data_IF_879747122809
#
_entry.id   IF_879747122809
#
_cell.length_a   1.000
_cell.length_b   1.000
_cell.length_c   1.000
_cell.angle_alpha   90.00
_cell.angle_beta   90.00
_cell.angle_gamma   90.00
#
_symmetry.space_group_name_H-M   'P 1'
#
loop_
_entity.id
_entity.type
_entity.pdbx_description
1 polymer ?
#
# COMPACT_ATOMS: atom_id res chain seq x y z
N UNK A 1 -35.52 -24.38 16.05
CA UNK A 1 -36.04 -24.21 14.74
C UNK A 1 -34.83 -22.48 15.06
N UNK A 2 -33.77 -22.86 13.44
CA UNK A 2 -32.77 -21.65 13.15
C UNK A 2 -33.45 -20.52 12.94
N UNK A 3 -33.85 -19.76 13.10
CA UNK A 3 -34.16 -18.59 12.21
C UNK A 3 -34.06 -18.64 10.69
N UNK A 4 -34.65 -18.40 9.33
CA UNK A 4 -33.69 -18.08 8.38
C UNK A 4 -34.40 -16.65 8.08
N UNK A 5 -33.00 -15.60 7.90
CA UNK A 5 -33.35 -14.28 7.56
C UNK A 5 -33.29 -14.46 5.79
N UNK A 6 -34.42 -13.42 5.60
CA UNK A 6 -34.30 -13.39 3.80
C UNK A 6 -33.52 -12.05 3.55
N UNK A 7 -31.72 -12.16 3.01
CA UNK A 7 -31.27 -10.80 2.51
C UNK A 7 -32.02 -10.23 1.00
N UNK A 8 -32.37 -9.00 1.30
CA UNK A 8 -33.24 -8.60 0.25
C UNK A 8 -32.90 -7.97 -0.72
N UNK A 9 -31.38 -7.61 -0.84
CA UNK A 9 -30.67 -6.91 -1.72
C UNK A 9 -29.68 -7.49 -2.57
N UNK A 10 -29.80 -8.73 -3.00
CA UNK A 10 -28.83 -9.86 -3.95
C UNK A 10 -29.43 -10.91 -4.15
N UNK A 11 -29.79 -11.88 -5.19
CA UNK A 11 -30.24 -13.01 -5.30
C UNK A 11 -30.36 -14.04 -4.34
N UNK A 12 -31.95 -14.57 -3.95
CA UNK A 12 -32.38 -15.36 -3.36
C UNK A 12 -31.33 -16.29 -2.53
N UNK A 13 -30.42 -16.22 -1.97
CA UNK A 13 -30.03 -17.64 -1.24
C UNK A 13 -30.55 -17.33 0.22
N UNK A 14 -30.80 -18.54 0.44
CA UNK A 14 -31.20 -18.44 1.98
C UNK A 14 -29.62 -18.28 2.75
N UNK A 15 -29.76 -17.51 3.45
CA UNK A 15 -27.93 -17.24 4.48
C UNK A 15 -28.41 -17.30 5.88
N UNK A 16 -28.12 -18.18 6.32
CA UNK A 16 -28.32 -18.65 7.55
C UNK A 16 -27.63 -17.15 8.65
N UNK A 17 -28.71 -17.19 9.99
CA UNK A 17 -28.82 -16.03 10.75
C UNK A 17 -27.48 -15.92 11.16
N UNK A 18 -26.51 -17.20 11.73
CA UNK A 18 -25.33 -16.96 12.67
C UNK A 18 -24.66 -16.12 11.27
N UNK A 19 -24.48 -16.76 9.85
CA UNK A 19 -23.76 -15.65 9.02
C UNK A 19 -24.06 -14.12 8.80
N UNK A 20 -25.10 -13.78 8.97
CA UNK A 20 -25.56 -12.53 8.85
C UNK A 20 -24.92 -11.59 10.38
N UNK A 21 -25.41 -12.43 11.76
CA UNK A 21 -24.20 -11.94 12.43
C UNK A 21 -23.12 -11.59 12.64
N UNK A 22 -22.39 -12.69 12.01
CA UNK A 22 -21.20 -12.70 12.05
C UNK A 22 -20.39 -11.88 11.02
N UNK A 23 -21.06 -11.27 9.78
CA UNK A 23 -20.70 -10.68 8.82
C UNK A 23 -20.73 -9.31 9.19
N UNK A 24 -22.43 -8.52 10.26
CA UNK A 24 -22.18 -7.20 10.71
C UNK A 24 -21.04 -7.26 11.98
N UNK A 25 -20.81 -8.25 12.96
CA UNK A 25 -19.35 -8.02 13.77
C UNK A 25 -18.23 -7.64 13.00
N UNK A 26 -17.98 -8.48 12.06
CA UNK A 26 -16.87 -8.29 11.14
C UNK A 26 -17.08 -6.68 10.59
N UNK A 27 -17.78 -6.21 10.42
CA UNK A 27 -18.09 -5.39 9.62
C UNK A 27 -18.00 -3.82 10.76
N UNK A 28 -18.18 -3.95 12.07
CA UNK A 28 -18.12 -3.57 13.04
C UNK A 28 -16.52 -3.29 13.52
N UNK A 29 -15.54 -4.54 13.48
CA UNK A 29 -14.37 -4.04 13.57
C UNK A 29 -13.37 -3.63 12.31
N UNK A 30 -14.06 -4.08 11.08
CA UNK A 30 -13.82 -3.21 10.17
C UNK A 30 -13.76 -1.85 10.26
N UNK A 31 -15.02 -1.15 10.62
CA UNK A 31 -15.35 0.04 10.76
C UNK A 31 -14.65 0.94 11.95
N UNK A 32 -14.60 0.70 13.15
CA UNK A 32 -13.66 0.69 14.34
C UNK A 32 -11.86 0.99 13.76
N UNK A 33 -11.70 -0.24 13.14
CA UNK A 33 -10.47 -0.48 12.71
C UNK A 33 -10.06 1.24 11.69
N UNK A 34 -10.92 1.46 10.78
CA UNK A 34 -10.59 3.05 10.03
C UNK A 34 -10.86 4.23 10.82
N UNK A 35 -11.22 3.87 11.88
CA UNK A 35 -11.59 5.04 13.44
C UNK A 35 -10.32 5.16 13.66
N UNK A 36 -9.56 3.75 13.94
CA UNK A 36 -8.62 3.93 14.75
C UNK A 36 -7.18 4.35 14.18
N UNK A 37 -7.49 3.97 12.90
CA UNK A 37 -6.39 4.59 11.42
C UNK A 37 -6.72 6.23 11.54
N UNK A 38 -7.54 6.75 11.47
CA UNK A 38 -7.56 8.08 11.49
C UNK A 38 -7.49 8.97 12.96
N UNK A 39 -7.57 8.00 13.67
CA UNK A 39 -7.15 8.84 15.33
C UNK A 39 -5.65 8.85 15.43
N UNK A 40 -5.02 7.80 14.96
CA UNK A 40 -3.30 7.89 14.94
C UNK A 40 -3.17 8.63 14.02
N UNK A 41 -3.95 8.69 12.77
CA UNK A 41 -3.41 10.17 12.30
C UNK A 41 -2.95 11.45 12.76
N UNK A 42 -4.58 11.59 13.39
CA UNK A 42 -5.00 12.68 14.11
C UNK A 42 -3.75 13.29 15.31
N UNK A 43 -2.93 12.06 16.08
CA UNK A 43 -2.09 12.28 17.09
C UNK A 43 -1.02 12.44 16.39
N UNK A 44 -0.71 11.60 15.56
CA UNK A 44 0.80 11.91 14.78
C UNK A 44 0.33 13.75 14.01
N UNK A 45 -0.40 14.19 13.29
CA UNK A 45 -0.73 15.68 12.87
C UNK A 45 -0.31 16.27 13.86
N UNK A 46 -0.95 15.78 15.46
CA UNK A 46 -0.97 17.35 16.63
C UNK A 46 0.44 17.18 17.23
N UNK A 47 0.92 15.98 17.21
CA UNK A 47 2.75 15.86 17.76
C UNK A 47 3.76 16.83 17.03
N UNK A 48 3.53 17.07 15.46
CA UNK A 48 3.96 17.57 14.36
C UNK A 48 3.45 19.01 15.00
N UNK A 49 3.01 19.65 15.21
CA UNK A 49 2.16 21.04 16.11
C UNK A 49 3.64 21.30 16.93
N UNK A 50 4.08 20.05 18.01
CA UNK A 50 5.45 20.36 18.95
C UNK A 50 6.49 20.85 18.33
N UNK A 51 7.41 20.91 19.64
CA UNK A 51 8.53 21.47 18.99
C UNK A 51 9.30 20.51 17.93
N UNK A 52 10.23 20.19 17.22
CA UNK A 52 11.29 19.18 16.51
C UNK A 52 11.19 18.56 17.60
N UNK A 53 12.61 18.64 18.30
CA UNK A 53 12.34 17.91 19.32
C UNK A 53 11.67 16.58 20.17
N UNK A 54 10.68 17.70 20.01
CA UNK A 54 9.69 16.87 21.08
C UNK A 54 9.03 15.50 19.76
N UNK A 55 8.66 16.00 18.91
CA UNK A 55 8.14 15.52 17.64
C UNK A 55 9.30 14.23 17.74
N UNK A 56 10.55 14.58 17.73
CA UNK A 56 11.74 13.03 17.27
C UNK A 56 11.60 12.20 18.52
N UNK A 57 10.77 13.08 19.98
CA UNK A 57 10.82 12.03 21.32
C UNK A 57 9.76 11.40 21.36
N UNK A 58 8.25 11.73 20.52
CA UNK A 58 7.50 11.45 20.28
C UNK A 58 7.38 9.98 19.46
N UNK A 59 7.78 10.18 18.60
CA UNK A 59 8.27 9.06 17.22
C UNK A 59 8.98 8.62 18.19
N UNK A 60 10.01 8.43 18.53
CA UNK A 60 11.02 6.42 19.43
C UNK A 60 10.11 6.66 20.06
N UNK A 61 9.33 7.10 21.11
CA UNK A 61 8.60 6.55 22.04
C UNK A 61 7.36 5.35 21.39
N UNK A 62 7.03 5.62 20.00
CA UNK A 62 6.08 5.04 19.61
C UNK A 62 6.82 3.77 18.51
N UNK A 63 8.43 3.73 18.53
CA UNK A 63 8.72 3.24 17.71
C UNK A 63 9.09 3.49 16.66
N UNK A 64 9.23 4.28 15.74
CA UNK A 64 9.29 4.96 14.61
C UNK A 64 10.27 6.11 13.84
N UNK A 65 11.14 5.91 12.90
CA UNK A 65 12.07 7.32 12.77
C UNK A 65 10.91 8.71 12.37
N UNK A 66 11.35 9.51 12.90
CA UNK A 66 10.58 11.11 12.47
C UNK A 66 10.19 11.35 11.28
N UNK A 67 11.19 10.95 10.32
CA UNK A 67 11.08 11.51 8.67
C UNK A 67 10.81 9.89 8.25
N UNK A 68 10.16 8.76 8.88
CA UNK A 68 10.02 7.19 8.22
C UNK A 68 8.42 7.37 7.21
N UNK A 69 8.62 6.82 5.87
CA UNK A 69 6.95 6.56 5.09
C UNK A 69 5.90 6.68 5.99
N UNK A 70 5.75 6.24 6.64
CA UNK A 70 4.63 5.82 7.76
C UNK A 70 4.23 7.06 8.67
N UNK A 71 5.46 7.54 9.80
CA UNK A 71 4.96 8.92 9.82
C UNK A 71 4.39 9.78 8.75
N UNK A 72 5.04 10.16 7.74
CA UNK A 72 4.89 10.77 6.78
C UNK A 72 3.02 10.23 6.23
N UNK A 73 3.07 9.14 6.07
CA UNK A 73 1.41 8.93 5.84
C UNK A 73 0.65 9.00 6.29
N UNK A 74 0.61 8.82 8.29
CA UNK A 74 0.36 8.87 9.35
C UNK A 74 -0.23 10.84 9.09
N UNK A 75 1.06 11.29 9.31
CA UNK A 75 0.36 12.86 9.08
C UNK A 75 -0.30 13.51 8.05
N UNK A 76 -0.17 12.94 6.77
CA UNK A 76 -1.59 12.91 5.62
C UNK A 76 -2.55 12.75 5.95
N UNK A 77 -2.81 11.49 6.71
CA UNK A 77 -4.09 11.09 7.07
C UNK A 77 -4.72 12.08 8.36
N UNK A 78 -4.14 12.32 9.38
CA UNK A 78 -4.31 13.36 10.19
C UNK A 78 -4.79 14.69 9.76
N UNK A 79 -4.09 15.38 8.65
CA UNK A 79 -4.27 16.70 8.30
C UNK A 79 -6.00 16.67 7.60
N UNK A 80 -6.11 15.37 7.31
CA UNK A 80 -7.62 14.99 6.36
C UNK A 80 -8.95 14.71 7.64
N UNK A 81 -8.07 14.68 8.49
CA UNK A 81 -9.37 13.79 9.38
C UNK A 81 -10.71 14.13 9.43
N UNK A 82 -11.04 15.99 9.74
CA UNK A 82 -12.48 15.82 9.55
C UNK A 82 -13.22 15.57 8.68
N UNK A 83 -12.46 15.82 7.00
CA UNK A 83 -12.91 14.96 5.79
C UNK A 83 -13.28 13.96 5.11
N UNK A 84 -12.35 12.67 6.35
CA UNK A 84 -12.51 11.58 6.28
C UNK A 84 -13.27 11.00 7.44
N UNK A 85 -13.68 11.63 8.17
CA UNK A 85 -14.18 11.38 9.52
C UNK A 85 -15.79 11.60 9.51
N UNK A 86 -16.39 12.57 8.29
CA UNK A 86 -17.54 12.46 8.42
C UNK A 86 -17.95 11.31 7.39
N UNK A 87 -17.33 10.84 6.80
CA UNK A 87 -17.80 9.09 6.24
C UNK A 87 -17.05 8.28 6.48
N UNK A 88 -16.97 8.14 8.03
CA UNK A 88 -16.23 6.98 8.09
C UNK A 88 -16.31 5.41 8.47
N UNK A 89 -18.38 5.60 8.69
CA UNK A 89 -18.97 4.16 7.83
C UNK A 89 -18.76 3.76 6.81
N UNK A 90 -18.13 4.41 6.50
CA UNK A 90 -18.12 3.89 4.48
C UNK A 90 -16.53 3.81 4.27
N UNK A 91 -15.63 3.90 5.15
CA UNK A 91 -14.35 3.44 4.94
C UNK A 91 -13.50 3.15 5.01
N UNK A 92 -12.84 2.05 3.85
CA UNK A 92 -12.05 0.27 3.74
C UNK A 92 -11.72 0.42 5.04
N UNK A 93 -11.32 -0.73 5.76
CA UNK A 93 -10.45 -0.91 6.74
C UNK A 93 -8.49 -0.97 6.60
N UNK A 94 -8.65 -1.15 5.67
CA UNK A 94 -6.88 -1.03 4.73
C UNK A 94 -6.09 1.05 4.65
N UNK A 95 -5.31 0.55 5.94
CA UNK A 95 -4.66 2.07 5.87
C UNK A 95 -4.27 2.55 5.07
N UNK A 96 -3.22 1.80 4.11
CA UNK A 96 -2.94 2.31 2.37
C UNK A 96 -4.22 2.83 1.61
N UNK A 97 -5.40 2.09 2.15
CA UNK A 97 -6.55 2.52 1.13
C UNK A 97 -6.72 3.58 1.45
N UNK A 98 -7.44 4.15 3.05
CA UNK A 98 -7.43 5.54 3.42
C UNK A 98 -6.53 6.14 3.49
N UNK A 99 -5.05 6.11 3.32
CA UNK A 99 -3.89 6.82 2.46
C UNK A 99 -3.97 7.53 1.62
N UNK A 100 -4.56 6.37 0.52
CA UNK A 100 -4.87 7.15 -1.19
C UNK A 100 -6.12 7.91 -0.48
N UNK A 101 -6.77 7.61 -0.44
CA UNK A 101 -8.27 8.82 -0.67
C UNK A 101 -7.59 10.09 0.32
N UNK A 102 -6.52 10.18 1.04
CA UNK A 102 -5.97 11.68 1.21
C UNK A 102 -5.63 12.46 0.31
N UNK A 103 -5.00 11.76 -1.04
CA UNK A 103 -5.00 12.68 -2.10
C UNK A 103 -5.55 13.47 -3.03
N UNK A 104 -7.60 12.98 -2.25
CA UNK A 104 -8.78 13.60 -3.09
C UNK A 104 -8.76 14.71 -2.29
N UNK A 105 -9.25 15.40 -2.97
CA UNK A 105 -10.28 16.95 -2.90
C UNK A 105 -11.29 16.95 -1.90
N UNK A 106 -12.13 17.30 -0.74
CA UNK A 106 -12.93 17.53 -0.08
C UNK A 106 -14.76 16.94 -1.23
N UNK A 107 -14.34 17.42 -1.71
CA UNK A 107 -15.77 17.42 -2.71
C UNK A 107 -15.40 15.91 -3.73
N UNK A 108 -14.42 15.43 -3.89
CA UNK A 108 -14.53 14.10 -4.84
C UNK A 108 -14.67 13.28 -3.11
N UNK A 109 -14.06 13.08 -2.37
CA UNK A 109 -14.70 12.73 -1.52
C UNK A 109 -16.24 12.51 -0.89
N UNK A 110 -16.73 13.32 -1.06
CA UNK A 110 -18.12 13.77 -0.28
C UNK A 110 -18.94 13.23 -1.50
N UNK A 111 -18.10 13.02 -2.73
CA UNK A 111 -19.21 13.12 -4.39
C UNK A 111 -18.83 11.46 -4.29
N UNK A 112 -17.97 10.89 -3.85
CA UNK A 112 -17.99 9.58 -4.05
C UNK A 112 -18.86 8.83 -2.88
N UNK A 113 -18.81 9.50 -1.57
CA UNK A 113 -19.61 8.91 -0.57
C UNK A 113 -21.20 8.50 -0.58
N UNK A 114 -21.40 9.85 -1.55
CA UNK A 114 -22.85 10.49 -2.19
C UNK A 114 -23.21 8.78 -3.25
N UNK A 115 -21.84 8.58 -3.65
CA UNK A 115 -22.29 7.72 -5.11
C UNK A 115 -22.40 6.52 -4.68
N UNK A 116 -21.99 6.09 -3.25
CA UNK A 116 -21.42 4.68 -2.77
C UNK A 116 -20.36 3.94 -3.26
N UNK A 117 -19.58 4.82 -4.40
CA UNK A 117 -18.11 4.44 -4.87
C UNK A 117 -16.73 4.11 -4.00
N UNK A 118 -17.24 5.19 -2.52
CA UNK A 118 -16.60 4.89 -1.93
C UNK A 118 -17.66 3.49 -0.43
N UNK A 119 -17.09 2.67 -0.44
CA UNK A 119 -17.49 1.80 0.64
C UNK A 119 -16.39 1.05 1.37
N UNK A 120 -16.73 0.16 2.51
CA UNK A 120 -15.31 -0.43 2.83
C UNK A 120 -14.96 -1.73 2.42
N UNK A 121 -15.64 -2.37 1.31
CA UNK A 121 -14.95 -3.12 0.28
C UNK A 121 -14.64 -2.74 -0.60
N UNK A 122 -14.12 -1.30 -1.09
CA UNK A 122 -13.26 -0.99 -1.67
C UNK A 122 -11.79 -1.61 -2.22
N UNK A 123 -11.14 -1.93 -3.28
CA UNK A 123 -9.78 -2.21 -2.96
C UNK A 123 -9.19 -1.13 -3.45
N UNK A 124 -7.66 -1.51 -3.10
CA UNK A 124 -6.88 -0.52 -3.54
C UNK A 124 -6.52 -0.42 -5.21
N UNK A 125 -6.85 -1.01 -6.11
CA UNK A 125 -6.70 -1.36 -7.25
C UNK A 125 -7.93 -0.18 -7.89
N UNK A 126 -9.38 -0.32 -7.22
CA UNK A 126 -10.25 0.33 -7.71
C UNK A 126 -10.39 2.11 -7.20
N UNK A 127 -9.72 2.46 -6.52
CA UNK A 127 -9.64 3.97 -5.67
C UNK A 127 -8.47 4.34 -7.22
N UNK A 128 -7.73 3.81 -7.70
CA UNK A 128 -6.86 4.43 -8.60
C UNK A 128 -7.74 5.00 -9.99
N UNK A 129 -9.00 4.41 -9.93
CA UNK A 129 -9.98 4.74 -10.84
C UNK A 129 -10.79 6.00 -10.47
N UNK A 130 -11.12 6.29 -9.29
CA UNK A 130 -11.49 7.40 -8.56
C UNK A 130 -10.77 8.27 -8.30
N UNK A 131 -8.95 8.40 -8.10
CA UNK A 131 -8.04 9.43 -8.06
C UNK A 131 -7.67 9.46 -10.01
N UNK A 132 -7.95 8.69 -10.15
CA UNK A 132 -7.74 9.14 -11.78
C UNK A 132 -8.35 9.99 -11.96
N UNK A 133 -9.48 9.96 -12.23
CA UNK A 133 -10.28 11.22 -12.61
C UNK A 133 -10.46 12.79 -11.98
N UNK A 134 -9.96 12.18 -10.21
CA UNK A 134 -9.76 13.60 -9.88
C UNK A 134 -8.29 14.33 -10.89
N UNK A 135 -7.42 13.55 -11.23
CA UNK A 135 -6.08 14.29 -11.39
C UNK A 135 -6.50 15.22 -13.17
N UNK A 136 -7.42 14.79 -13.71
CA UNK A 136 -7.77 15.65 -14.94
C UNK A 136 -8.24 16.73 -14.91
N UNK A 137 -9.10 17.35 -13.40
CA UNK A 137 -9.75 18.64 -13.33
C UNK A 137 -8.97 19.82 -12.96
N UNK A 138 -7.24 19.47 -12.78
CA UNK A 138 -6.47 20.35 -12.29
C UNK A 138 -5.59 20.82 -13.22
N UNK A 139 -6.11 21.95 -14.09
CA UNK A 139 -5.56 22.65 -15.35
C UNK A 139 -4.14 22.38 -15.50
N UNK A 140 -3.54 22.39 -16.51
CA UNK A 140 -2.17 22.75 -17.17
C UNK A 140 -1.62 24.16 -16.46
N UNK A 141 -0.96 24.06 -15.60
CA UNK A 141 0.16 25.25 -16.17
C UNK A 141 1.46 25.28 -15.65
N UNK A 142 2.64 24.43 -16.00
CA UNK A 142 3.60 25.07 -16.39
C UNK A 142 4.83 23.73 -16.50
N UNK A 143 4.37 23.31 -18.38
CA UNK A 143 5.32 22.87 -18.99
C UNK A 143 6.93 23.67 -19.20
N UNK A 144 7.85 22.55 -18.55
CA UNK A 144 8.99 23.32 -18.77
C UNK A 144 9.89 22.20 -18.68
N UNK A 145 10.13 21.80 -19.74
CA UNK A 145 11.30 20.63 -20.54
C UNK A 145 11.30 19.59 -20.11
N UNK A 146 10.90 18.80 -20.68
CA UNK A 146 11.15 17.51 -21.00
C UNK A 146 12.51 17.16 -21.89
N UNK A 147 13.79 16.69 -20.84
CA UNK A 147 14.55 15.34 -21.00
C UNK A 147 14.19 14.35 -20.68
N UNK A 148 13.46 13.53 -21.86
CA UNK A 148 13.07 12.37 -21.37
C UNK A 148 14.43 11.09 -20.70
N UNK A 149 13.24 10.89 -18.90
CA UNK A 149 14.18 9.76 -18.51
C UNK A 149 12.97 8.69 -17.98
N UNK A 150 13.49 7.70 -18.97
CA UNK A 150 12.29 6.27 -18.91
C UNK A 150 11.76 5.90 -17.92
N UNK A 151 10.40 5.19 -17.80
CA UNK A 151 9.78 4.88 -17.44
C UNK A 151 9.83 4.19 -15.53
N UNK A 152 9.64 4.90 -14.55
CA UNK A 152 9.95 4.44 -13.23
C UNK A 152 9.39 3.16 -13.08
N UNK A 153 9.91 1.82 -13.05
CA UNK A 153 9.31 1.01 -12.46
C UNK A 153 9.67 1.19 -11.04
N UNK A 154 8.91 1.46 -10.40
CA UNK A 154 8.66 1.15 -8.34
C UNK A 154 7.29 1.15 -8.86
N UNK A 155 6.59 -0.04 -9.00
CA UNK A 155 5.68 -0.48 -7.94
C UNK A 155 5.94 -1.79 -7.37
N UNK A 156 6.26 -1.28 -5.87
CA UNK A 156 6.36 -1.71 -4.83
C UNK A 156 5.64 -2.80 -4.77
N UNK A 157 5.92 -4.38 -4.47
CA UNK A 157 4.85 -5.51 -4.78
C UNK A 157 4.45 -5.90 -3.26
N UNK A 158 2.88 -5.39 -3.51
CA UNK A 158 1.98 -6.49 -2.31
C UNK A 158 2.35 -7.57 -2.25
N UNK A 159 2.33 -8.11 -1.15
CA UNK A 159 3.28 -9.32 -1.28
C UNK A 159 1.97 -11.11 -1.43
N UNK A 160 1.54 -10.87 -2.18
CA UNK A 160 -0.01 -11.85 -2.65
C UNK A 160 0.97 -12.74 -3.80
N UNK A 161 1.97 -12.23 -4.37
CA UNK A 161 2.46 -13.23 -5.25
C UNK A 161 3.89 -13.93 -4.55
N UNK A 162 3.76 -15.47 -4.82
CA UNK A 162 4.82 -16.27 -4.09
C UNK A 162 6.76 -15.86 -4.91
N UNK A 163 6.43 -14.53 -5.28
CA UNK A 163 7.80 -14.56 -6.47
C UNK A 163 8.44 -13.04 -5.79
N UNK A 164 9.11 -12.99 -4.61
CA UNK A 164 9.83 -11.41 -4.54
C UNK A 164 11.00 -11.16 -5.66
N UNK A 165 10.51 -10.11 -6.14
CA UNK A 165 11.63 -9.71 -7.32
C UNK A 165 11.76 -8.24 -6.51
N UNK A 166 13.52 -8.72 -6.62
CA UNK A 166 14.60 -7.79 -6.60
C UNK A 166 15.09 -7.05 -7.78
N UNK A 167 15.86 -5.85 -7.82
CA UNK A 167 16.88 -5.13 -8.76
C UNK A 167 17.53 -4.62 -8.11
N UNK A 168 18.83 -4.88 -8.09
CA UNK A 168 19.42 -4.43 -7.63
C UNK A 168 21.34 -3.99 -8.34
N UNK A 169 22.04 -2.97 -8.56
CA UNK A 169 22.81 -2.81 -9.48
C UNK A 169 24.05 -3.59 -8.84
N UNK A 170 24.89 -4.56 -9.41
CA UNK A 170 25.77 -5.26 -8.77
C UNK A 170 27.18 -4.89 -9.19
N UNK A 171 27.84 -5.03 -8.02
CA UNK A 171 29.63 -5.24 -8.61
C UNK A 171 30.38 -6.24 -8.63
N UNK A 172 31.45 -6.00 -9.44
CA UNK A 172 32.22 -7.60 -9.45
C UNK A 172 32.78 -8.18 -8.24
N UNK A 173 32.52 -7.70 -6.88
CA UNK A 173 32.64 -8.59 -5.76
C UNK A 173 31.37 -9.58 -5.44
N UNK A 174 30.16 -8.29 -5.62
CA UNK A 174 28.63 -8.93 -5.46
C UNK A 174 28.55 -10.56 -6.53
N UNK A 175 28.90 -10.25 -7.75
CA UNK A 175 28.64 -11.28 -8.39
C UNK A 175 28.91 -12.70 -7.76
N UNK A 176 30.12 -12.80 -7.40
CA UNK A 176 31.27 -13.85 -6.96
C UNK A 176 30.29 -14.56 -5.81
N UNK A 177 29.59 -13.25 -4.73
CA UNK A 177 28.56 -14.01 -3.95
C UNK A 177 27.53 -14.71 -3.81
N UNK A 178 26.84 -13.63 -5.29
CA UNK A 178 25.88 -14.34 -5.87
C UNK A 178 25.85 -15.72 -6.78
N UNK A 179 26.64 -15.92 -7.40
CA UNK A 179 27.47 -17.40 -8.06
C UNK A 179 27.13 -18.17 -6.32
N UNK A 180 27.87 -17.78 -5.80
CA UNK A 180 27.93 -18.69 -4.66
C UNK A 180 26.23 -19.41 -3.83
N UNK A 181 25.37 -17.53 -3.36
CA UNK A 181 24.22 -18.14 -3.25
C UNK A 181 22.80 -18.84 -4.06
N UNK A 182 23.77 -18.76 -5.64
CA UNK A 182 22.72 -19.82 -6.33
C UNK A 182 22.64 -21.01 -6.47
N UNK A 183 24.54 -21.51 -6.45
CA UNK A 183 24.73 -22.83 -6.08
C UNK A 183 23.99 -23.05 -4.78
N UNK A 184 24.34 -22.62 -3.31
CA UNK A 184 23.48 -23.43 -2.38
C UNK A 184 22.08 -23.05 -2.68
N UNK A 185 21.06 -22.48 -3.10
CA UNK A 185 19.75 -22.57 -3.18
C UNK A 185 19.26 -23.49 -4.37
N UNK A 186 20.37 -24.19 -5.30
CA UNK A 186 20.11 -25.05 -5.94
C UNK A 186 20.06 -26.68 -5.46
N UNK A 187 21.35 -26.56 -4.18
CA UNK A 187 21.49 -27.51 -3.39
C UNK A 187 20.29 -27.94 -2.41
N UNK A 188 19.67 -26.85 -2.40
CA UNK A 188 18.01 -26.82 -1.27
C UNK A 188 17.27 -27.17 -2.07
N UNK A 189 17.62 -27.58 -3.81
CA UNK A 189 16.00 -28.17 -4.36
C UNK A 189 15.72 -26.35 -4.90
N UNK A 190 16.04 -25.56 -4.67
CA UNK A 190 14.62 -24.34 -5.15
C UNK A 190 14.87 -24.17 -6.85
N UNK A 191 13.92 -24.08 -7.36
CA UNK A 191 13.87 -23.14 -8.64
C UNK A 191 14.35 -22.49 -8.88
N UNK A 192 15.53 -21.72 -9.57
CA UNK A 192 16.18 -20.35 -9.61
C UNK A 192 15.96 -19.90 -10.97
N UNK A 193 14.75 -18.66 -11.48
CA UNK A 193 15.05 -18.32 -12.85
C UNK A 193 15.66 -16.49 -12.60
N UNK A 194 16.82 -17.15 -13.82
CA UNK A 194 17.54 -16.18 -14.02
C UNK A 194 17.34 -15.24 -14.84
N UNK A 195 17.36 -14.21 -15.13
CA UNK A 195 17.52 -13.29 -16.41
C UNK A 195 18.73 -13.50 -17.01
N UNK A 196 18.22 -13.87 -18.41
CA UNK A 196 19.23 -13.95 -19.84
C UNK A 196 20.78 -13.09 -19.49
N UNK A 197 20.44 -12.10 -19.08
CA UNK A 197 21.69 -10.90 -18.93
C UNK A 197 22.16 -11.08 -17.46
N UNK A 198 21.43 -11.69 -16.72
CA UNK A 198 22.58 -12.01 -15.34
C UNK A 198 23.37 -13.36 -15.52
N UNK A 199 22.34 -14.56 -16.46
CA UNK A 199 22.88 -15.58 -16.41
C UNK A 199 24.54 -15.71 -17.30
N UNK A 200 24.36 -14.66 -18.42
CA UNK A 200 25.97 -14.31 -19.29
C UNK A 200 26.91 -13.55 -18.23
N UNK A 201 26.39 -12.85 -17.13
CA UNK A 201 27.57 -11.98 -16.59
C UNK A 201 27.93 -13.09 -15.70
N UNK A 202 27.00 -14.27 -14.88
CA UNK A 202 27.51 -15.56 -13.91
C UNK A 202 28.60 -15.96 -14.37
N UNK A 203 28.02 -16.58 -15.90
CA UNK A 203 29.03 -18.12 -16.73
C UNK A 203 30.03 -16.92 -17.27
N UNK A 204 30.31 -15.21 -17.50
CA UNK A 204 31.46 -14.84 -18.35
C UNK A 204 32.90 -14.73 -17.27
N UNK A 205 32.66 -15.02 -16.07
CA UNK A 205 33.36 -14.95 -15.03
C UNK A 205 34.60 -15.81 -14.82
N UNK A 206 34.35 -17.17 -15.62
CA UNK A 206 35.02 -18.80 -15.72
C UNK A 206 35.99 -18.32 -16.51
N UNK A 207 36.34 -16.99 -17.49
CA UNK A 207 37.60 -18.01 -18.28
C UNK A 207 38.62 -16.77 -17.94
N UNK A 208 38.04 -15.82 -16.89
CA UNK A 208 39.55 -15.05 -16.63
C UNK A 208 40.72 -15.99 -15.54
N UNK A 209 40.02 -16.81 -14.78
CA UNK A 209 40.78 -17.59 -14.11
C UNK A 209 41.39 -19.27 -14.82
N UNK A 210 41.41 -19.62 -15.61
CA UNK A 210 41.64 -21.00 -16.28
C UNK A 210 43.05 -20.56 -17.11
N UNK A 211 43.89 -18.72 -17.10
CA UNK A 211 44.74 -18.65 -18.23
C UNK A 211 46.15 -18.18 -17.19
N UNK A 212 45.79 -18.72 -15.83
CA UNK A 212 47.23 -18.52 -15.73
C UNK A 212 47.71 -19.70 -14.51
#
# INVERSE_FOLDING_TARGET
MKAVIINTSTDSELVSADVVELSNEFNTFAQKTAESILAMGLTVAKAKRLSASDFETFCKLIRYESDSSAIRKLEQIGKRYDALHRHVDKLPSAWTTIYRLCTLDDSAIDASAASGALNPTIKGSDLIALCGAAKSSRGAKNAKSTTARAPADSAVPNGTDMVVRFTTTIDETQIVTLRRVCKLLREVDAEIALSNKLDAVLNQAVEMKEAA
#
